data_IF_850071539327
#
_entry.id   IF_850071539327
#
_cell.length_a   1.000
_cell.length_b   1.000
_cell.length_c   1.000
_cell.angle_alpha   90.00
_cell.angle_beta   90.00
_cell.angle_gamma   90.00
#
_symmetry.space_group_name_H-M   'P 1'
#
loop_
_entity.id
_entity.type
_entity.pdbx_description
1 polymer ?
#
# COMPACT_ATOMS: atom_id res chain seq x y z
N UNK A 1 -6.52 1.87 -0.42
CA UNK A 1 -5.45 3.02 -2.23
C UNK A 1 -6.04 2.35 -3.28
N UNK A 2 -6.06 3.27 -4.00
CA UNK A 2 -6.39 2.27 -5.55
C UNK A 2 -5.29 2.82 -6.44
N UNK A 3 -5.01 1.99 -7.09
CA UNK A 3 -4.46 2.76 -8.96
C UNK A 3 -5.31 2.15 -9.99
N UNK A 4 -6.48 3.33 -10.47
CA UNK A 4 -6.66 2.83 -12.14
C UNK A 4 -6.19 3.42 -13.22
N UNK A 5 -4.96 3.62 -13.08
CA UNK A 5 -4.18 3.49 -14.51
C UNK A 5 -3.42 2.00 -15.05
N UNK A 6 -3.17 2.28 -16.13
CA UNK A 6 -2.64 1.04 -16.28
C UNK A 6 -1.20 0.56 -16.23
N UNK A 7 -0.45 1.32 -15.62
CA UNK A 7 1.01 1.16 -15.30
C UNK A 7 1.07 0.95 -13.37
N UNK A 8 1.89 0.64 -13.12
CA UNK A 8 2.22 0.52 -11.67
C UNK A 8 2.38 1.93 -10.92
N UNK A 9 1.82 2.41 -10.37
CA UNK A 9 2.16 3.83 -9.05
C UNK A 9 2.79 3.21 -7.94
N UNK A 10 3.54 4.75 -7.27
CA UNK A 10 4.35 4.50 -6.13
C UNK A 10 3.79 5.96 -5.85
N UNK A 11 2.66 5.56 -4.33
CA UNK A 11 2.12 6.64 -3.26
C UNK A 11 3.09 6.76 -2.29
N UNK A 12 3.01 7.90 -1.99
CA UNK A 12 3.46 8.54 -0.50
C UNK A 12 2.43 8.89 -0.14
N UNK A 13 2.65 8.10 1.60
CA UNK A 13 1.59 9.19 2.67
C UNK A 13 2.66 9.75 3.63
N UNK A 14 2.23 10.75 4.46
CA UNK A 14 2.65 11.36 5.55
C UNK A 14 1.33 11.06 6.67
N UNK A 15 2.32 10.16 7.78
CA UNK A 15 1.36 9.51 9.08
C UNK A 15 1.32 10.21 10.13
N UNK A 16 0.16 10.23 11.17
CA UNK A 16 0.30 11.35 12.14
C UNK A 16 1.11 10.76 13.23
N UNK A 17 1.76 9.67 12.98
CA UNK A 17 2.53 8.63 13.65
C UNK A 17 3.50 7.89 13.55
N UNK A 18 4.57 7.34 13.81
CA UNK A 18 5.64 6.50 13.31
C UNK A 18 5.00 5.26 13.31
N UNK A 19 4.98 4.42 11.98
CA UNK A 19 4.23 3.54 11.54
C UNK A 19 5.03 2.07 12.04
N UNK A 20 4.75 1.18 12.73
CA UNK A 20 5.89 0.23 13.42
C UNK A 20 5.21 -1.35 12.71
N UNK A 21 4.09 -1.11 11.92
CA UNK A 21 3.29 -2.18 10.82
C UNK A 21 2.72 -1.68 10.17
N UNK A 22 2.53 -2.21 8.77
CA UNK A 22 1.84 -2.54 8.00
C UNK A 22 1.34 -3.37 7.18
N UNK A 23 -0.31 -3.79 6.94
CA UNK A 23 -0.83 -5.14 6.95
C UNK A 23 -1.70 -5.00 5.27
N UNK A 24 -1.25 -5.66 4.37
CA UNK A 24 -2.54 -5.78 3.37
C UNK A 24 -3.53 -6.55 3.79
N UNK A 25 -4.31 -6.05 3.84
CA UNK A 25 -5.85 -6.85 4.39
C UNK A 25 -6.04 -7.54 3.57
N UNK A 26 -6.28 -7.24 2.18
CA UNK A 26 -6.63 -8.33 1.21
C UNK A 26 -5.19 -8.81 0.54
N UNK A 27 -4.69 -9.00 1.31
CA UNK A 27 -3.75 -10.51 0.61
C UNK A 27 -3.76 -11.55 0.30
N UNK A 28 -4.26 -12.13 1.21
CA UNK A 28 -5.37 -13.63 1.41
C UNK A 28 -6.44 -13.72 0.15
N UNK A 29 -7.11 -12.49 -0.36
CA UNK A 29 -8.16 -13.06 -0.90
C UNK A 29 -7.91 -13.59 -2.46
N UNK A 30 -9.08 -13.70 -3.45
CA UNK A 30 -8.41 -14.29 -4.36
C UNK A 30 -8.08 -13.18 -5.50
N UNK A 31 -7.45 -13.70 -6.19
CA UNK A 31 -7.13 -12.45 -7.16
C UNK A 31 -6.12 -11.32 -6.56
N UNK A 32 -5.30 -11.58 -5.22
CA UNK A 32 -4.31 -10.74 -4.65
C UNK A 32 -3.15 -10.31 -5.75
N UNK A 33 -2.88 -9.54 -5.58
CA UNK A 33 -1.53 -8.99 -6.05
C UNK A 33 -0.01 -8.53 -5.33
N UNK A 34 1.21 -8.53 -5.65
CA UNK A 34 1.53 -8.21 -4.26
C UNK A 34 1.91 -6.82 -4.44
N UNK A 35 2.11 -6.18 -3.22
CA UNK A 35 1.61 -4.48 -3.03
C UNK A 35 3.22 -4.29 -2.61
N UNK A 36 3.72 -3.85 -2.71
CA UNK A 36 5.52 -3.47 -1.69
C UNK A 36 5.05 -1.70 -0.92
N UNK A 37 4.98 -1.94 0.39
CA UNK A 37 4.89 -1.14 1.30
C UNK A 37 6.45 -0.57 1.84
N UNK A 38 7.06 -0.02 1.87
CA UNK A 38 8.08 0.63 2.88
C UNK A 38 8.07 1.81 3.65
N UNK A 39 8.47 1.69 5.22
CA UNK A 39 7.73 2.74 5.99
C UNK A 39 9.24 3.26 6.61
N UNK A 40 9.66 4.96 6.74
CA UNK A 40 10.32 5.40 7.17
C UNK A 40 9.78 6.70 8.14
N UNK A 41 10.46 6.38 9.62
CA UNK A 41 9.80 7.83 10.25
C UNK A 41 8.50 7.25 10.01
N UNK A 42 7.49 8.40 9.68
CA UNK A 42 6.08 8.72 9.84
C UNK A 42 5.58 8.50 8.05
N UNK A 43 6.60 8.44 7.25
CA UNK A 43 6.46 8.38 5.92
C UNK A 43 5.96 6.86 5.60
N UNK A 44 5.44 6.44 4.33
CA UNK A 44 4.97 5.11 3.85
C UNK A 44 4.96 5.20 2.54
N UNK A 45 5.61 4.92 2.14
CA UNK A 45 5.73 4.58 0.32
C UNK A 45 5.19 3.30 0.06
N UNK A 46 4.29 3.43 -0.79
CA UNK A 46 3.56 1.97 -1.43
C UNK A 46 3.19 1.82 -3.02
N UNK A 47 3.77 1.03 -3.74
CA UNK A 47 4.17 0.85 -5.53
C UNK A 47 2.58 -0.53 -5.18
N UNK A 48 1.67 -0.01 -5.73
CA UNK A 48 0.49 -0.47 -6.50
C UNK A 48 0.67 -0.64 -7.66
N UNK A 49 0.56 -2.49 -7.85
CA UNK A 49 0.51 -2.58 -9.30
C UNK A 49 -0.98 -1.76 -10.33
N UNK A 50 -1.38 -2.46 -11.50
CA UNK A 50 -1.84 -1.29 -12.21
C UNK A 50 -3.08 -1.71 -12.27
N UNK A 51 -4.50 -1.07 -12.36
CA UNK A 51 -5.76 -1.28 -11.87
C UNK A 51 -6.15 -2.37 -10.58
N UNK A 52 -5.50 -1.89 -9.61
CA UNK A 52 -5.57 -2.97 -8.58
C UNK A 52 -5.67 -1.65 -7.37
N UNK A 53 -6.60 -2.25 -6.41
CA UNK A 53 -6.76 -1.35 -4.72
C UNK A 53 -6.87 -2.21 -4.07
N UNK A 54 -6.52 -1.87 -2.76
CA UNK A 54 -6.52 -2.47 -1.55
C UNK A 54 -6.44 -2.04 -0.53
N UNK A 55 -6.20 -2.39 0.81
CA UNK A 55 -6.80 -1.85 1.91
C UNK A 55 -5.83 -2.30 2.85
N UNK A 56 -5.16 -1.12 3.30
CA UNK A 56 -3.73 -1.08 4.26
C UNK A 56 -4.28 -0.58 5.84
N UNK A 57 -4.13 -1.90 6.55
CA UNK A 57 -4.06 -1.60 8.12
C UNK A 57 -2.85 -0.85 8.48
N UNK A 58 -2.66 0.02 9.30
CA UNK A 58 -1.38 1.05 9.75
C UNK A 58 -1.29 0.80 11.35
N UNK A 59 -0.18 0.05 11.76
CA UNK A 59 -0.56 0.07 13.11
C UNK A 59 1.18 0.58 14.09
#
# INVERSE_FOLDING_TARGET
VLNNGDTPAQLEFQLPVEAAKVTDLMADTVGAQEVLVSTEWNRMKVQLPSNYATLLRVE
#
